data_IF_416701417093
#
_entry.id   IF_416701417093
#
_cell.length_a   1.000
_cell.length_b   1.000
_cell.length_c   1.000
_cell.angle_alpha   90.00
_cell.angle_beta   90.00
_cell.angle_gamma   90.00
#
_symmetry.space_group_name_H-M   'P 1'
#
loop_
_entity.id
_entity.type
_entity.pdbx_description
1 polymer ?
#
# COMPACT_ATOMS: atom_id res chain seq x y z
N UNK A 1 9.75 13.59 -75.78
CA UNK A 1 10.99 13.09 -76.39
C UNK A 1 10.72 11.77 -75.15
N UNK A 2 9.84 10.72 -75.75
CA UNK A 2 9.56 9.20 -75.02
C UNK A 2 10.60 8.66 -76.33
N UNK A 3 11.17 7.45 -75.96
CA UNK A 3 10.29 6.08 -75.51
C UNK A 3 11.42 5.12 -74.85
N UNK A 4 10.30 3.98 -74.08
CA UNK A 4 10.03 2.48 -74.64
C UNK A 4 10.75 1.52 -73.81
N UNK A 5 10.50 0.64 -72.55
CA UNK A 5 10.00 -0.69 -72.68
C UNK A 5 10.94 -1.85 -73.40
N UNK A 6 11.19 -3.20 -73.14
CA UNK A 6 11.12 -4.54 -72.98
C UNK A 6 12.30 -5.15 -73.26
N UNK A 7 12.07 -6.57 -72.48
CA UNK A 7 11.59 -7.78 -72.28
C UNK A 7 13.15 -9.24 -71.95
N UNK A 8 12.76 -9.85 -71.50
CA UNK A 8 13.46 -11.20 -71.52
C UNK A 8 14.54 -11.86 -72.20
N UNK A 9 15.15 -12.76 -71.23
CA UNK A 9 16.01 -13.78 -71.71
C UNK A 9 16.25 -14.93 -71.05
N UNK A 10 15.87 -16.17 -70.70
CA UNK A 10 16.35 -17.15 -69.63
C UNK A 10 17.50 -17.66 -70.61
N UNK A 11 18.06 -18.56 -69.95
CA UNK A 11 18.97 -19.75 -70.52
C UNK A 11 18.68 -21.15 -69.34
N UNK A 12 18.24 -22.13 -70.72
CA UNK A 12 18.17 -23.16 -69.97
C UNK A 12 19.32 -24.29 -69.74
N UNK A 13 18.76 -24.95 -68.54
CA UNK A 13 19.31 -26.72 -68.35
C UNK A 13 20.24 -27.05 -69.26
N UNK A 14 21.47 -28.12 -68.69
CA UNK A 14 22.11 -28.98 -68.68
C UNK A 14 22.17 -30.18 -67.17
N UNK A 15 21.97 -30.72 -67.65
CA UNK A 15 22.17 -32.29 -66.33
C UNK A 15 23.16 -32.92 -66.54
N UNK A 16 24.06 -32.99 -65.02
CA UNK A 16 24.98 -34.50 -65.10
C UNK A 16 24.28 -35.07 -64.52
N UNK A 17 23.70 -36.17 -64.31
CA UNK A 17 23.59 -37.32 -62.71
C UNK A 17 24.56 -37.87 -62.17
N UNK A 18 25.05 -37.86 -61.37
CA UNK A 18 25.65 -39.08 -60.62
C UNK A 18 25.26 -39.82 -59.16
N UNK A 19 24.55 -41.17 -58.98
CA UNK A 19 24.68 -41.74 -58.20
C UNK A 19 23.99 -41.86 -56.70
N UNK A 20 23.05 -42.71 -56.59
CA UNK A 20 22.41 -42.99 -55.22
C UNK A 20 23.72 -43.51 -54.11
N UNK A 21 22.81 -43.28 -52.59
CA UNK A 21 22.82 -43.80 -51.25
C UNK A 21 21.98 -44.01 -50.86
N UNK A 22 20.65 -44.71 -50.75
CA UNK A 22 19.44 -44.56 -49.88
C UNK A 22 19.87 -45.02 -48.33
N UNK A 23 19.54 -43.98 -47.61
CA UNK A 23 19.27 -43.80 -46.29
C UNK A 23 17.79 -43.41 -45.76
N UNK A 24 16.84 -44.47 -45.87
CA UNK A 24 15.16 -43.76 -45.40
C UNK A 24 15.52 -43.82 -43.90
N UNK A 25 14.68 -42.62 -43.65
CA UNK A 25 14.78 -41.66 -42.25
C UNK A 25 13.62 -41.12 -42.55
N UNK A 26 12.16 -42.05 -42.13
CA UNK A 26 11.33 -40.97 -42.34
C UNK A 26 10.90 -40.06 -41.10
N UNK A 27 10.95 -38.89 -41.97
CA UNK A 27 10.43 -37.56 -41.32
C UNK A 27 9.07 -37.50 -41.01
N UNK A 28 8.57 -37.61 -39.77
CA UNK A 28 7.27 -37.08 -39.55
C UNK A 28 7.54 -35.82 -39.72
N UNK A 29 6.25 -35.47 -40.82
CA UNK A 29 5.79 -33.94 -40.56
C UNK A 29 5.21 -33.59 -39.84
N UNK A 30 5.57 -33.11 -38.86
CA UNK A 30 4.71 -31.98 -37.91
C UNK A 30 4.07 -30.97 -38.45
N UNK A 31 2.85 -30.96 -38.62
CA UNK A 31 2.13 -29.64 -39.21
C UNK A 31 2.33 -28.81 -38.15
N UNK A 32 2.88 -28.36 -37.66
CA UNK A 32 2.76 -26.59 -36.91
C UNK A 32 1.61 -26.18 -37.05
N UNK A 33 0.81 -26.31 -36.28
CA UNK A 33 -0.73 -25.35 -36.12
C UNK A 33 -0.28 -24.20 -35.23
N UNK A 34 -0.17 -23.00 -36.68
CA UNK A 34 -0.41 -21.93 -35.82
C UNK A 34 -1.59 -21.61 -35.34
N UNK A 35 -1.95 -22.05 -34.02
CA UNK A 35 -2.94 -21.24 -33.49
C UNK A 35 -2.76 -19.81 -32.92
N UNK A 36 -3.37 -18.80 -33.64
CA UNK A 36 -3.23 -17.81 -33.50
C UNK A 36 -3.57 -17.90 -32.31
N UNK A 37 -2.80 -16.67 -31.45
CA UNK A 37 -2.73 -16.72 -30.00
C UNK A 37 -3.86 -15.42 -29.90
N UNK A 38 -5.11 -16.24 -29.56
CA UNK A 38 -6.13 -15.55 -29.52
C UNK A 38 -6.15 -14.58 -27.87
N UNK A 39 -5.90 -13.38 -28.13
CA UNK A 39 -5.97 -12.55 -26.75
C UNK A 39 -7.09 -12.67 -26.42
N UNK A 40 -7.66 -13.59 -25.72
CA UNK A 40 -8.34 -13.99 -24.70
C UNK A 40 -8.53 -12.57 -23.73
N UNK A 41 -8.84 -12.13 -23.74
CA UNK A 41 -8.89 -10.80 -22.41
C UNK A 41 -9.00 -11.76 -21.01
N UNK A 42 -7.61 -10.78 -20.01
CA UNK A 42 -7.36 -11.81 -19.02
C UNK A 42 -9.09 -11.47 -18.33
N UNK A 43 -9.92 -12.14 -18.39
CA UNK A 43 -10.90 -11.98 -17.25
C UNK A 43 -10.57 -12.03 -16.19
N UNK A 44 -11.03 -10.48 -15.55
CA UNK A 44 -10.34 -9.94 -14.40
C UNK A 44 -11.41 -10.39 -13.56
N UNK A 45 -11.30 -11.42 -12.26
CA UNK A 45 -12.10 -11.94 -11.31
C UNK A 45 -12.95 -11.33 -10.56
N UNK A 46 -12.54 -10.04 -10.37
CA UNK A 46 -13.23 -8.93 -9.91
C UNK A 46 -14.06 -8.02 -10.95
N UNK A 47 -15.19 -7.95 -11.38
CA UNK A 47 -16.26 -7.82 -11.89
C UNK A 47 -16.19 -5.96 -11.59
N UNK A 48 -15.98 -5.52 -12.62
CA UNK A 48 -16.32 -3.92 -12.84
C UNK A 48 -15.54 -3.61 -11.52
N UNK A 49 -14.16 -3.96 -11.97
CA UNK A 49 -13.27 -3.26 -11.31
C UNK A 49 -13.09 -1.99 -12.09
N UNK A 50 -12.57 -1.13 -11.29
CA UNK A 50 -12.10 0.21 -11.85
C UNK A 50 -11.28 1.35 -10.46
N UNK A 51 -11.51 2.47 -11.26
CA UNK A 51 -11.03 3.55 -10.37
C UNK A 51 -12.14 4.71 -10.42
N UNK A 52 -12.58 5.32 -9.82
CA UNK A 52 -13.24 6.10 -9.11
C UNK A 52 -12.91 7.49 -8.85
N UNK A 53 -13.28 8.56 -9.49
CA UNK A 53 -12.57 9.71 -9.01
C UNK A 53 -13.52 10.65 -8.37
N UNK A 54 -13.67 11.33 -7.42
CA UNK A 54 -14.52 12.22 -7.06
C UNK A 54 -13.87 13.16 -5.82
N UNK A 55 -14.68 13.66 -4.93
CA UNK A 55 -14.62 14.81 -3.65
C UNK A 55 -15.20 13.83 -2.77
N UNK A 56 -14.53 13.27 -1.45
CA UNK A 56 -14.77 13.00 -0.22
C UNK A 56 -15.86 13.82 0.54
N UNK A 57 -17.43 13.70 0.47
CA UNK A 57 -18.31 14.37 1.81
C UNK A 57 -18.54 14.25 3.37
N UNK A 58 -17.98 12.77 3.49
CA UNK A 58 -17.89 12.24 5.01
C UNK A 58 -17.68 11.02 4.77
N UNK A 59 -17.09 10.92 6.77
CA UNK A 59 -16.23 9.98 6.98
C UNK A 59 -17.19 9.27 8.35
N UNK A 60 -17.77 7.96 8.12
CA UNK A 60 -18.65 7.16 9.02
C UNK A 60 -17.57 5.65 9.03
N UNK A 61 -16.64 5.68 10.37
CA UNK A 61 -16.06 4.53 10.42
C UNK A 61 -17.10 3.30 11.16
N UNK A 62 -18.19 3.77 11.61
CA UNK A 62 -19.22 3.07 12.21
C UNK A 62 -20.64 2.41 11.76
N UNK A 63 -20.76 2.78 10.72
CA UNK A 63 -21.99 3.26 10.23
C UNK A 63 -22.24 1.46 9.86
N UNK A 64 -21.30 0.08 10.04
CA UNK A 64 -22.08 -0.98 9.29
C UNK A 64 -20.63 -1.92 10.39
N UNK A 65 -20.79 -3.21 10.57
CA UNK A 65 -19.70 -3.76 11.28
C UNK A 65 -18.42 -4.07 9.90
N UNK A 66 -17.06 -3.86 10.76
CA UNK A 66 -16.62 -4.52 9.81
C UNK A 66 -16.06 -3.91 8.16
N UNK A 67 -17.17 -2.89 8.28
CA UNK A 67 -16.52 -1.50 7.20
C UNK A 67 -16.60 0.01 7.45
N UNK A 68 -15.96 0.75 7.40
CA UNK A 68 -16.08 2.28 7.50
C UNK A 68 -16.42 2.79 6.01
N UNK A 69 -17.90 3.61 6.25
CA UNK A 69 -17.95 4.06 5.23
C UNK A 69 -17.64 5.36 4.81
N UNK A 70 -17.16 5.70 3.65
CA UNK A 70 -17.20 7.31 3.40
C UNK A 70 -18.26 7.70 1.94
N UNK A 71 -19.01 8.84 2.15
CA UNK A 71 -19.65 9.17 1.26
C UNK A 71 -18.62 9.65 0.58
N UNK A 72 -19.32 10.20 -1.22
CA UNK A 72 -18.34 11.03 -1.77
C UNK A 72 -19.67 11.13 -3.32
N UNK A 73 -18.95 12.24 -3.88
CA UNK A 73 -19.27 12.89 -5.06
C UNK A 73 -18.58 12.77 -6.36
N UNK A 74 -19.51 12.68 -6.99
CA UNK A 74 -18.41 12.37 -8.64
C UNK A 74 -18.29 13.73 -9.79
N UNK A 75 -19.95 14.83 -8.35
CA UNK A 75 -20.30 15.34 -10.26
C UNK A 75 -21.76 14.98 -10.39
N UNK A 76 -22.16 13.96 -10.74
CA UNK A 76 -23.66 13.81 -11.18
C UNK A 76 -24.45 12.69 -9.96
N UNK A 77 -23.82 12.28 -8.78
CA UNK A 77 -24.42 11.88 -7.30
C UNK A 77 -23.83 12.70 -6.47
N UNK A 78 -24.19 12.76 -5.19
CA UNK A 78 -23.54 13.73 -4.01
C UNK A 78 -24.08 12.60 -2.79
N UNK A 79 -24.14 11.26 -3.00
CA UNK A 79 -24.16 10.33 -2.37
C UNK A 79 -23.52 8.81 -2.41
N UNK A 80 -22.91 8.63 -2.98
CA UNK A 80 -21.56 7.16 -3.63
C UNK A 80 -21.25 7.04 -2.44
N UNK A 81 -21.12 5.35 -2.28
CA UNK A 81 -21.33 5.08 -1.18
C UNK A 81 -19.41 4.19 -1.41
N UNK A 82 -18.54 4.36 -0.71
CA UNK A 82 -17.29 3.20 -0.52
C UNK A 82 -17.34 2.58 0.59
N UNK A 83 -17.19 1.32 0.84
CA UNK A 83 -16.76 0.63 2.11
C UNK A 83 -15.76 0.02 2.44
N UNK A 84 -14.87 1.01 3.00
CA UNK A 84 -13.26 0.69 3.61
C UNK A 84 -13.43 -0.22 4.65
N UNK A 85 -12.78 -1.51 3.94
CA UNK A 85 -12.37 -2.97 5.44
C UNK A 85 -11.88 -2.08 6.33
N UNK A 86 -12.47 -2.38 7.46
CA UNK A 86 -11.50 -1.96 8.60
C UNK A 86 -11.73 -3.20 9.94
N UNK A 87 -12.37 -4.48 9.37
CA UNK A 87 -12.11 -5.79 9.79
C UNK A 87 -12.33 -6.97 9.00
N UNK A 88 -11.41 -8.05 9.51
CA UNK A 88 -11.68 -9.65 8.19
C UNK A 88 -12.73 -10.27 8.62
N UNK A 89 -13.11 -11.14 8.35
CA UNK A 89 -14.22 -12.40 8.84
C UNK A 89 -13.47 -13.27 8.56
N UNK A 90 -12.22 -13.46 8.53
CA UNK A 90 -11.24 -14.55 8.58
C UNK A 90 -11.16 -15.05 10.31
N UNK A 91 -10.44 -16.23 10.75
CA UNK A 91 -10.20 -16.81 11.97
C UNK A 91 -9.04 -15.93 12.31
N UNK A 92 -8.02 -15.21 11.13
CA UNK A 92 -6.99 -14.46 12.00
C UNK A 92 -7.61 -12.72 10.79
N UNK A 93 -8.20 -12.22 12.12
CA UNK A 93 -8.80 -10.84 11.99
C UNK A 93 -7.99 -10.00 11.91
N UNK A 94 -6.37 -10.05 11.58
CA UNK A 94 -5.33 -9.07 11.67
C UNK A 94 -5.72 -8.22 9.77
N UNK A 95 -5.27 -6.62 9.53
CA UNK A 95 -5.28 -6.32 8.45
C UNK A 95 -3.92 -5.73 8.92
N UNK A 96 -3.56 -5.62 7.74
CA UNK A 96 -1.77 -4.21 7.02
C UNK A 96 -2.25 -3.70 6.97
N UNK A 97 -1.71 -2.58 7.05
CA UNK A 97 -2.17 -1.38 6.71
C UNK A 97 -0.71 -0.32 6.16
N UNK A 98 -0.95 -0.05 4.87
CA UNK A 98 0.47 1.26 4.39
C UNK A 98 -0.20 2.67 4.54
N UNK A 99 -0.07 3.23 4.47
CA UNK A 99 0.51 4.83 4.51
C UNK A 99 1.49 5.46 3.43
N UNK A 100 1.12 5.71 2.59
CA UNK A 100 2.25 7.20 1.47
C UNK A 100 1.53 8.24 1.80
N UNK A 101 2.59 9.20 2.56
CA UNK A 101 2.04 10.57 2.92
C UNK A 101 2.33 11.54 1.59
N UNK A 102 3.48 11.13 1.08
CA UNK A 102 4.45 11.63 -0.03
C UNK A 102 4.17 10.73 -1.28
N UNK A 103 2.97 10.11 -1.54
CA UNK A 103 3.22 9.66 -2.89
C UNK A 103 3.69 10.04 -4.18
N UNK A 104 4.56 9.32 -4.73
CA UNK A 104 5.28 10.53 -5.65
C UNK A 104 4.36 10.30 -6.79
N UNK A 105 4.28 11.92 -6.88
CA UNK A 105 3.25 12.55 -8.30
C UNK A 105 4.04 12.21 -9.12
N UNK A 106 5.37 12.10 -9.38
CA UNK A 106 6.38 11.53 -10.82
C UNK A 106 5.78 10.34 -11.30
N UNK A 107 5.52 9.05 -10.16
CA UNK A 107 5.02 8.08 -10.78
C UNK A 107 4.18 7.58 -12.02
N UNK A 108 4.02 7.20 -13.13
CA UNK A 108 3.14 6.91 -14.20
C UNK A 108 1.78 6.87 -13.47
N UNK A 109 1.74 5.87 -12.63
CA UNK A 109 0.23 6.39 -12.54
C UNK A 109 -0.47 8.05 -11.81
N UNK A 110 0.06 7.94 -10.78
CA UNK A 110 -0.35 9.36 -10.75
C UNK A 110 -0.81 10.68 -11.55
N UNK A 111 0.87 10.40 -12.39
CA UNK A 111 0.21 11.62 -13.82
C UNK A 111 -0.88 11.04 -14.57
N UNK A 112 -0.97 9.79 -14.35
CA UNK A 112 -2.47 9.84 -15.65
C UNK A 112 -3.63 9.86 -14.83
N UNK A 113 -3.97 9.79 -13.09
CA UNK A 113 -5.04 9.96 -11.95
C UNK A 113 -4.78 11.31 -12.36
N UNK A 114 -3.84 12.24 -12.44
CA UNK A 114 -4.22 13.76 -12.15
C UNK A 114 -5.40 14.07 -13.61
N UNK A 115 -5.18 13.66 -14.52
CA UNK A 115 -5.42 13.67 -15.83
C UNK A 115 -7.35 13.10 -15.94
N UNK A 116 -7.52 12.68 -14.67
CA UNK A 116 -9.22 12.26 -14.81
C UNK A 116 -9.84 13.39 -14.18
N UNK A 117 -11.26 12.78 -15.36
CA UNK A 117 -12.32 14.13 -15.08
C UNK A 117 -13.39 12.81 -13.69
N UNK A 118 -14.00 13.91 -12.78
CA UNK A 118 -14.71 13.11 -12.02
C UNK A 118 -15.76 11.97 -12.31
N UNK A 119 -15.42 10.80 -12.05
CA UNK A 119 -16.24 9.59 -12.14
C UNK A 119 -15.87 7.98 -12.66
N UNK A 120 -16.35 7.55 -12.82
CA UNK A 120 -15.81 5.80 -12.56
C UNK A 120 -14.99 5.14 -13.78
N UNK A 121 -14.07 4.90 -14.03
CA UNK A 121 -13.02 4.43 -15.15
C UNK A 121 -13.03 2.78 -14.58
N UNK A 122 -13.33 2.05 -15.46
CA UNK A 122 -13.25 0.54 -15.45
C UNK A 122 -11.64 0.27 -16.11
N UNK A 123 -11.13 -0.77 -15.38
CA UNK A 123 -9.61 -0.84 -15.66
C UNK A 123 -9.09 -2.63 -15.66
N UNK A 124 -8.87 -2.96 -16.81
CA UNK A 124 -8.26 -4.10 -17.38
C UNK A 124 -7.13 -4.57 -17.03
N UNK A 125 -6.20 -5.65 -16.76
CA UNK A 125 -4.95 -5.95 -16.75
C UNK A 125 -3.60 -5.10 -16.67
N UNK A 126 -2.65 -5.34 -17.05
CA UNK A 126 -1.46 -4.85 -16.46
C UNK A 126 -0.96 -3.53 -17.36
N UNK A 127 -1.81 -3.01 -18.21
CA UNK A 127 -1.78 -2.01 -19.20
C UNK A 127 -2.56 -0.86 -19.08
N UNK A 128 -3.48 -0.95 -17.37
CA UNK A 128 -4.59 -0.23 -17.08
C UNK A 128 -3.87 0.70 -16.09
N UNK A 129 -4.59 1.67 -15.07
CA UNK A 129 -4.35 1.83 -14.05
C UNK A 129 -4.70 1.26 -12.56
N UNK A 130 -5.49 0.15 -13.05
CA UNK A 130 -5.37 -1.23 -11.91
C UNK A 130 -4.28 -1.45 -11.43
N UNK A 131 -4.52 -0.85 -10.19
CA UNK A 131 -3.04 -1.05 -9.04
C UNK A 131 -2.81 -2.95 -8.51
N UNK A 132 -1.52 -2.98 -8.49
CA UNK A 132 -1.77 -4.38 -8.27
C UNK A 132 -0.05 -4.18 -6.82
N UNK A 133 -0.22 -4.67 -5.66
CA UNK A 133 0.97 -4.25 -4.58
C UNK A 133 1.72 -4.70 -4.67
N UNK A 134 1.98 -6.37 -5.33
CA UNK A 134 3.48 -7.09 -5.57
C UNK A 134 4.16 -7.05 -7.07
N UNK A 135 3.47 -5.93 -7.47
CA UNK A 135 3.73 -5.50 -9.17
C UNK A 135 4.19 -4.22 -9.84
N UNK A 136 3.28 -3.09 -9.01
CA UNK A 136 3.63 -1.96 -9.44
C UNK A 136 4.18 -0.88 -8.75
N UNK A 137 5.45 -1.32 -8.20
CA UNK A 137 6.38 -0.63 -7.89
C UNK A 137 5.97 0.54 -7.50
N UNK A 138 5.10 1.10 -6.84
CA UNK A 138 4.69 2.46 -5.81
C UNK A 138 4.63 1.38 -4.12
N UNK A 139 4.70 0.47 -3.97
CA UNK A 139 4.56 -0.04 -2.47
C UNK A 139 5.54 -0.85 -2.01
N UNK A 140 6.16 -0.38 -1.15
CA UNK A 140 7.22 -1.49 -0.40
C UNK A 140 6.71 -2.63 0.40
N UNK A 141 5.72 -3.74 0.14
CA UNK A 141 5.41 -4.60 1.34
C UNK A 141 6.15 -4.68 2.46
N UNK A 142 7.48 -4.77 2.75
CA UNK A 142 7.91 -4.38 4.03
C UNK A 142 7.74 -3.54 4.95
N UNK A 143 7.17 -2.35 4.80
CA UNK A 143 6.69 -1.39 5.78
C UNK A 143 5.31 -1.24 5.93
N UNK A 144 4.88 -2.37 5.62
CA UNK A 144 3.06 -2.71 6.08
C UNK A 144 2.61 -2.82 7.79
N UNK A 145 2.01 -1.75 8.38
CA UNK A 145 1.83 -2.35 9.69
C UNK A 145 0.89 -3.86 9.81
N UNK A 146 1.14 -4.38 10.76
CA UNK A 146 -0.26 -5.07 11.22
C UNK A 146 -0.66 -4.77 12.33
N UNK A 147 -2.15 -4.50 12.15
CA UNK A 147 -3.13 -3.80 13.28
C UNK A 147 -4.54 -5.08 12.95
N UNK A 148 -4.65 -5.09 14.63
CA UNK A 148 -5.46 -6.65 15.06
C UNK A 148 -6.90 -5.88 15.78
N UNK A 149 -8.00 -6.35 15.69
CA UNK A 149 -9.37 -5.60 15.89
C UNK A 149 -9.71 -6.43 17.32
N UNK A 150 -9.00 -6.79 18.04
CA UNK A 150 -8.80 -7.06 19.50
C UNK A 150 -9.19 -6.54 20.38
N UNK A 151 -10.02 -6.42 20.88
CA UNK A 151 -11.47 -5.22 21.50
C UNK A 151 -10.80 -5.14 22.94
N UNK A 152 -9.79 -6.37 23.29
CA UNK A 152 -8.80 -6.29 24.77
C UNK A 152 -7.99 -5.09 24.71
N UNK A 153 -7.29 -4.71 23.67
CA UNK A 153 -6.17 -4.09 23.64
C UNK A 153 -6.77 -2.82 22.33
N UNK A 154 -7.26 -1.50 22.97
CA UNK A 154 -7.54 -0.36 23.19
C UNK A 154 -7.16 0.47 22.46
N UNK A 155 -5.59 0.05 21.66
CA UNK A 155 -4.72 0.98 20.71
C UNK A 155 -3.94 0.44 19.75
N UNK A 156 -5.18 -0.52 18.73
CA UNK A 156 -4.17 -1.20 17.82
C UNK A 156 -5.70 -1.23 16.65
N UNK A 157 -6.50 -0.23 16.73
CA UNK A 157 -7.59 -0.27 15.50
C UNK A 157 -6.83 0.88 14.16
N UNK A 158 -7.16 -0.02 13.49
CA UNK A 158 -7.26 0.50 12.23
C UNK A 158 -7.63 2.01 12.11
N UNK A 159 -8.34 2.29 13.21
CA UNK A 159 -9.73 3.73 12.48
C UNK A 159 -8.35 4.38 13.16
N UNK A 160 -7.39 4.82 13.81
CA UNK A 160 -6.63 5.13 14.61
C UNK A 160 -5.53 5.92 13.24
N UNK A 161 -5.35 4.90 12.70
CA UNK A 161 -4.82 6.13 10.93
C UNK A 161 -6.16 6.06 9.66
N UNK A 162 -7.13 5.75 9.86
CA UNK A 162 -7.86 6.08 8.78
C UNK A 162 -8.48 7.43 9.09
N UNK A 163 -9.36 7.36 10.45
CA UNK A 163 -9.83 8.89 10.85
C UNK A 163 -9.59 9.81 11.01
N UNK A 164 -8.22 10.18 10.97
CA UNK A 164 -7.06 11.53 10.68
C UNK A 164 -7.23 11.89 9.33
N UNK A 165 -6.48 10.81 8.29
CA UNK A 165 -6.73 11.28 7.08
C UNK A 165 -7.90 11.49 6.76
N UNK A 166 -8.83 10.35 6.56
CA UNK A 166 -9.97 10.45 5.36
C UNK A 166 -10.75 11.50 6.18
N UNK A 167 -11.11 12.05 7.27
CA UNK A 167 -11.32 13.22 7.73
C UNK A 167 -10.75 14.71 7.65
N UNK A 168 -9.19 14.42 7.22
CA UNK A 168 -8.65 15.46 6.67
C UNK A 168 -9.19 15.63 5.28
N UNK A 169 -9.50 14.66 4.65
CA UNK A 169 -9.76 14.52 2.89
C UNK A 169 -10.75 15.03 2.86
N UNK A 170 -12.23 14.96 3.46
CA UNK A 170 -13.38 15.60 3.33
C UNK A 170 -13.32 17.13 4.18
N UNK A 171 -12.57 17.27 4.95
CA UNK A 171 -12.75 18.79 5.46
C UNK A 171 -12.22 19.90 4.39
N UNK A 172 -10.55 19.16 4.04
CA UNK A 172 -10.00 20.03 2.95
C UNK A 172 -10.77 19.55 0.96
N UNK A 173 -11.73 19.14 1.05
CA UNK A 173 -12.11 18.57 -0.12
C UNK A 173 -11.29 17.96 -1.36
N UNK A 174 -10.62 17.37 -0.57
CA UNK A 174 -9.43 16.57 -1.60
C UNK A 174 -9.86 15.83 -2.81
N UNK A 175 -9.69 15.36 -3.86
CA UNK A 175 -9.76 14.84 -5.06
C UNK A 175 -9.47 13.53 -4.19
N UNK A 176 -10.61 12.53 -4.83
CA UNK A 176 -10.54 10.93 -4.19
C UNK A 176 -10.65 10.14 -5.44
N UNK A 177 -9.54 9.22 -5.27
CA UNK A 177 -9.30 8.09 -5.90
C UNK A 177 -9.89 6.75 -5.61
N UNK A 178 -10.90 5.91 -5.66
CA UNK A 178 -11.27 4.71 -5.16
C UNK A 178 -11.34 3.36 -6.45
N UNK A 179 -10.15 2.66 -5.53
CA UNK A 179 -10.16 1.49 -6.33
C UNK A 179 -10.88 -0.03 -5.80
N UNK A 180 -11.59 -1.01 -6.66
CA UNK A 180 -11.85 -1.89 -6.50
C UNK A 180 -13.34 -1.78 -7.44
N UNK A 181 -14.07 -2.78 -6.86
CA UNK A 181 -15.56 -3.08 -7.49
C UNK A 181 -16.20 -2.55 -7.42
N UNK A 182 -16.75 -1.98 -8.46
CA UNK A 182 -18.24 -0.88 -8.15
C UNK A 182 -19.45 -1.75 -8.17
N UNK A 183 -20.68 -1.23 -7.39
CA UNK A 183 -21.74 -2.09 -7.13
C UNK A 183 -22.77 -0.73 -7.33
N UNK A 184 -23.88 -1.36 -8.04
CA UNK A 184 -25.27 -0.61 -8.40
C UNK A 184 -26.02 -1.16 -6.71
N UNK A 185 -26.01 -0.43 -5.92
CA UNK A 185 -26.75 0.10 -4.68
C UNK A 185 -28.41 -0.70 -5.52
N UNK A 186 -28.93 -1.72 -4.70
CA UNK A 186 -31.09 -1.76 -4.85
C UNK A 186 -31.68 -0.27 -4.23
N UNK A 187 -31.18 0.13 -3.40
CA UNK A 187 -32.20 1.25 -2.76
C UNK A 187 -31.33 3.48 -3.29
N UNK A 188 -30.73 2.84 -4.39
CA UNK A 188 -29.62 3.91 -4.92
C UNK A 188 -28.47 4.15 -4.72
N UNK A 189 -27.91 3.84 -3.33
CA UNK A 189 -26.49 3.94 -2.85
C UNK A 189 -25.37 2.92 -3.64
N UNK A 190 -25.25 3.78 -5.18
CA UNK A 190 -24.51 3.35 -5.87
C UNK A 190 -22.57 3.42 -5.43
N UNK A 191 -22.14 2.85 -5.58
CA UNK A 191 -20.76 2.85 -5.00
C UNK A 191 -19.55 1.83 -5.23
N UNK A 192 -18.60 1.91 -4.40
CA UNK A 192 -17.13 0.90 -4.12
C UNK A 192 -16.99 -0.21 -3.32
N UNK A 193 -16.58 -1.40 -3.54
CA UNK A 193 -16.22 -1.86 -2.48
C UNK A 193 -14.87 -2.48 -3.14
N UNK A 194 -14.81 -3.73 -2.02
CA UNK A 194 -13.39 -4.21 -2.08
C UNK A 194 -12.15 -3.72 -2.69
N UNK A 195 -11.97 -2.45 -1.30
CA UNK A 195 -10.91 -1.34 -1.54
C UNK A 195 -9.60 -2.04 -0.48
N UNK A 196 -9.20 -3.30 -1.15
CA UNK A 196 -8.09 -4.04 -0.33
C UNK A 196 -7.08 -4.56 -1.22
N UNK A 197 -6.38 -5.54 -1.32
CA UNK A 197 -5.52 -6.33 -1.75
C UNK A 197 -6.28 -7.60 -2.38
N UNK A 198 -6.06 -7.72 -3.46
CA UNK A 198 -7.67 -8.63 -4.54
C UNK A 198 -6.57 -9.47 -4.89
N UNK A 199 -5.27 -10.14 -4.35
CA UNK A 199 -4.53 -11.01 -4.65
C UNK A 199 -4.81 -12.37 -3.59
N UNK A 200 -3.83 -13.28 -3.35
CA UNK A 200 -2.90 -14.07 -2.79
C UNK A 200 -4.39 -14.28 -1.57
N UNK A 201 -5.39 -14.65 -1.44
CA UNK A 201 -6.12 -15.59 -1.05
C UNK A 201 -6.24 -17.05 -0.90
N UNK A 202 -6.49 -17.39 0.00
CA UNK A 202 -6.59 -19.44 0.10
C UNK A 202 -8.12 -19.18 0.38
N UNK A 203 -8.34 -20.29 0.10
CA UNK A 203 -10.17 -20.98 0.90
C UNK A 203 -11.16 -20.44 -0.33
N UNK A 204 -12.04 -19.65 0.47
CA UNK A 204 -13.54 -19.33 -0.33
C UNK A 204 -13.22 -18.30 -1.31
N UNK A 205 -12.03 -17.52 -0.72
CA UNK A 205 -12.07 -16.21 -1.54
C UNK A 205 -10.90 -16.51 -2.64
N UNK A 206 -10.20 -17.54 -2.92
CA UNK A 206 -9.53 -17.90 -3.67
C UNK A 206 -9.83 -17.40 -5.56
N UNK A 207 -11.53 -17.20 -5.50
CA UNK A 207 -11.94 -16.93 -6.42
C UNK A 207 -11.77 -15.56 -6.87
N UNK A 208 -11.86 -14.60 -6.25
CA UNK A 208 -11.43 -13.49 -6.51
C UNK A 208 -9.94 -12.62 -6.39
N UNK A 209 -9.02 -13.90 -6.38
CA UNK A 209 -7.77 -13.46 -6.69
C UNK A 209 -7.04 -13.11 -8.49
N UNK A 210 -6.82 -12.12 -8.70
CA UNK A 210 -6.45 -11.44 -10.04
C UNK A 210 -4.73 -10.57 -9.77
N UNK A 211 -4.18 -10.54 -10.49
CA UNK A 211 -3.57 -9.05 -11.37
C UNK A 211 -4.24 -7.63 -11.03
N UNK A 212 -3.69 -6.79 -10.81
CA UNK A 212 -3.56 -5.54 -11.75
C UNK A 212 -5.59 -5.34 -11.32
N UNK A 213 -5.71 -5.93 -9.95
CA UNK A 213 -7.17 -5.64 -9.43
C UNK A 213 -7.13 -5.18 -8.01
N UNK A 214 -6.20 -5.13 -7.28
CA UNK A 214 -6.27 -4.61 -6.01
C UNK A 214 -6.95 -3.29 -5.56
N UNK A 215 -7.53 -3.15 -4.95
CA UNK A 215 -8.14 -1.99 -4.07
C UNK A 215 -7.48 -1.40 -3.18
N UNK A 216 -7.85 0.54 -2.87
CA UNK A 216 -6.89 1.25 -2.05
C UNK A 216 -7.48 2.68 -2.40
N UNK A 217 -7.04 3.27 -1.71
CA UNK A 217 -7.69 4.74 -1.90
C UNK A 217 -6.27 5.69 -2.18
N UNK A 218 -6.38 6.27 -3.07
CA UNK A 218 -5.09 7.70 -3.72
C UNK A 218 -6.17 8.89 -3.50
N UNK A 219 -5.13 9.96 -3.21
CA UNK A 219 -5.64 11.25 -2.41
C UNK A 219 -4.58 12.23 -2.87
N UNK A 220 -5.29 13.84 -3.50
CA UNK A 220 -4.81 14.85 -3.66
C UNK A 220 -5.38 15.76 -3.18
N UNK A 221 -4.54 16.20 -2.50
CA UNK A 221 -4.90 17.66 -1.49
C UNK A 221 -4.80 19.32 -2.48
N UNK A 222 -5.59 19.85 -1.86
CA UNK A 222 -5.32 21.50 -1.87
C UNK A 222 -4.16 21.79 -1.94
N UNK A 223 -2.84 21.90 -1.41
CA UNK A 223 -0.97 21.70 -1.35
C UNK A 223 -0.94 21.23 -1.98
N UNK A 224 -1.42 20.49 -3.19
CA UNK A 224 -0.46 19.19 -4.21
C UNK A 224 0.52 18.25 -4.06
N UNK A 225 -0.19 18.41 -2.61
CA UNK A 225 0.78 16.59 -1.82
C UNK A 225 -0.47 15.76 -1.97
N UNK A 226 -0.24 14.41 -2.35
CA UNK A 226 -0.51 12.80 -2.73
C UNK A 226 -0.28 11.97 -1.85
N UNK A 227 -1.13 11.57 -0.93
CA UNK A 227 -1.25 10.14 -0.04
C UNK A 227 -1.92 9.10 -0.87
N UNK A 228 -1.38 7.85 -0.28
CA UNK A 228 -1.81 6.62 -0.05
C UNK A 228 -2.10 5.80 0.63
N UNK A 229 -3.34 5.16 0.23
CA UNK A 229 -3.44 4.17 1.92
C UNK A 229 -4.23 2.67 1.45
N UNK A 230 -3.40 1.79 1.61
CA UNK A 230 -3.43 0.54 1.00
C UNK A 230 -3.40 -0.59 2.19
N UNK A 231 -4.39 -1.52 2.02
CA UNK A 231 -4.94 -2.40 2.45
C UNK A 231 -4.86 -4.06 2.37
N UNK A 232 -4.48 -5.07 3.34
CA UNK A 232 -4.59 -5.96 3.00
C UNK A 232 -4.49 -7.28 4.14
N UNK A 233 -5.03 -8.11 4.04
CA UNK A 233 -5.54 -8.93 4.84
C UNK A 233 -4.03 -9.71 5.64
N UNK A 234 -3.89 -10.12 6.99
CA UNK A 234 -2.76 -10.67 7.10
C UNK A 234 -1.91 -12.06 6.73
N UNK A 235 -3.20 -12.63 6.41
CA UNK A 235 -3.79 -14.07 5.64
C UNK A 235 -3.48 -14.12 4.66
N UNK A 236 -3.58 -13.11 3.22
CA UNK A 236 -3.11 -13.08 2.37
C UNK A 236 -1.18 -13.78 1.99
N UNK A 237 -1.20 -14.03 0.94
CA UNK A 237 0.17 -13.98 0.24
C UNK A 237 0.92 -12.79 0.41
N UNK A 238 2.30 -12.73 0.49
CA UNK A 238 3.31 -11.45 0.33
C UNK A 238 4.17 -11.59 -1.13
N UNK A 239 3.51 -12.97 -1.52
CA UNK A 239 3.89 -13.52 -3.28
C UNK A 239 2.53 -14.20 -3.70
N UNK A 240 2.42 -13.75 -5.31
CA UNK A 240 1.79 -14.53 -5.67
C UNK A 240 2.55 -14.85 -7.19
N UNK A 241 1.77 -15.72 -7.95
CA UNK A 241 1.80 -16.02 -9.40
C UNK A 241 1.27 -15.12 -10.48
N UNK A 242 1.51 -15.49 -11.70
CA UNK A 242 0.88 -14.54 -12.75
C UNK A 242 -1.05 -14.32 -12.70
N UNK A 243 -1.46 -15.11 -11.51
CA UNK A 243 -2.70 -15.25 -11.75
C UNK A 243 -3.46 -14.76 -10.53
N UNK A 244 -2.37 -14.13 -9.62
CA UNK A 244 -2.68 -13.80 -8.29
C UNK A 244 -2.83 -14.65 -7.28
N UNK A 245 -2.08 -15.97 -7.58
CA UNK A 245 -2.60 -16.75 -6.55
C UNK A 245 -1.78 -17.09 -5.73
N UNK A 246 -1.37 -17.28 -4.55
CA UNK A 246 -0.57 -17.29 -3.35
C UNK A 246 0.51 -18.56 -3.94
N UNK A 247 1.90 -18.04 -3.99
CA UNK A 247 3.02 -18.55 -4.42
C UNK A 247 4.18 -18.27 -2.80
N UNK A 248 3.82 -18.57 -1.91
CA UNK A 248 4.40 -17.70 -0.72
C UNK A 248 4.34 -17.57 0.76
N UNK A 249 5.14 -16.73 1.40
CA UNK A 249 4.67 -16.94 2.96
C UNK A 249 3.50 -15.38 2.87
N UNK A 250 2.56 -15.81 3.94
CA UNK A 250 1.46 -14.99 4.46
C UNK A 250 2.47 -13.22 4.66
N UNK A 251 1.47 -12.24 4.58
CA UNK A 251 1.96 -11.17 5.59
C UNK A 251 1.86 -11.25 6.79
N UNK A 252 1.26 -12.05 7.21
CA UNK A 252 1.43 -12.32 8.72
C UNK A 252 2.96 -13.27 9.40
N UNK A 253 3.50 -13.81 8.39
CA UNK A 253 4.29 -14.50 8.31
C UNK A 253 6.02 -13.24 8.28
N UNK A 254 5.79 -12.74 7.37
CA UNK A 254 6.54 -11.79 7.01
C UNK A 254 7.28 -10.30 7.76
N UNK A 255 6.19 -10.40 8.17
CA UNK A 255 5.65 -8.62 9.33
C UNK A 255 5.47 -9.30 10.63
N UNK A 256 5.35 -10.06 10.89
CA UNK A 256 5.36 -10.90 12.31
C UNK A 256 6.59 -11.20 12.80
N UNK A 257 8.13 -10.78 12.55
CA UNK A 257 9.26 -10.90 12.88
C UNK A 257 9.42 -12.44 13.75
N UNK A 258 8.76 -12.70 15.13
CA UNK A 258 8.56 -13.86 15.79
C UNK A 258 8.00 -15.03 15.46
N UNK A 259 7.71 -15.13 14.23
CA UNK A 259 7.20 -16.54 13.57
C UNK A 259 5.76 -17.22 14.43
N UNK A 260 4.70 -16.98 14.14
CA UNK A 260 3.08 -17.17 14.07
C UNK A 260 2.84 -18.48 14.61
N UNK A 261 3.72 -19.13 15.08
CA UNK A 261 3.46 -20.31 16.18
C UNK A 261 3.18 -20.08 17.47
N UNK A 262 1.83 -19.97 17.59
CA UNK A 262 1.20 -19.18 19.45
C UNK A 262 1.87 -20.70 20.57
N UNK A 263 3.08 -21.24 20.57
CA UNK A 263 3.49 -21.57 21.50
C UNK A 263 4.36 -20.85 22.15
N UNK A 264 3.78 -20.31 23.51
CA UNK A 264 5.10 -19.84 24.77
C UNK A 264 6.36 -20.74 24.45
N UNK A 265 7.71 -20.27 24.79
CA UNK A 265 8.63 -20.65 25.26
C UNK A 265 9.50 -19.16 25.91
N UNK A 266 9.26 -19.59 27.54
CA UNK A 266 10.82 -19.74 28.07
C UNK A 266 11.34 -18.15 28.13
N UNK A 267 11.49 -17.18 28.99
CA UNK A 267 12.64 -15.81 28.88
C UNK A 267 13.67 -16.53 28.91
N UNK A 268 13.78 -16.14 27.09
CA UNK A 268 15.52 -15.77 27.31
C UNK A 268 15.98 -14.43 26.89
N UNK A 269 16.45 -13.73 27.64
CA UNK A 269 17.03 -12.29 27.64
C UNK A 269 17.92 -12.31 26.43
N UNK A 270 17.38 -11.93 25.69
CA UNK A 270 18.51 -11.71 24.26
C UNK A 270 18.67 -10.32 23.93
N UNK A 271 19.29 -9.65 23.59
CA UNK A 271 20.04 -8.13 22.98
C UNK A 271 19.63 -8.04 21.28
N UNK A 272 18.57 -8.69 20.90
CA UNK A 272 17.89 -8.52 19.77
C UNK A 272 16.51 -7.44 19.48
N UNK A 273 15.81 -7.35 20.93
CA UNK A 273 14.09 -6.72 20.56
C UNK A 273 14.52 -5.40 20.38
N UNK A 274 15.73 -4.48 20.77
CA UNK A 274 15.78 -2.94 20.58
C UNK A 274 15.64 -2.79 18.95
N UNK A 275 16.18 -3.60 18.02
CA UNK A 275 15.92 -3.48 16.62
C UNK A 275 14.60 -3.77 16.17
N UNK A 276 13.88 -4.18 16.78
CA UNK A 276 12.53 -4.16 16.68
C UNK A 276 11.51 -2.95 16.75
N UNK A 277 12.27 -2.29 17.62
CA UNK A 277 11.40 -0.76 17.74
C UNK A 277 11.95 0.28 17.07
N UNK A 278 11.13 0.70 15.96
CA UNK A 278 11.35 1.71 15.42
C UNK A 278 10.34 3.35 15.09
N UNK A 279 11.49 4.30 15.02
CA UNK A 279 10.62 5.72 14.55
C UNK A 279 9.71 5.41 13.13
N UNK A 280 8.08 5.29 13.62
CA UNK A 280 7.35 5.17 12.69
C UNK A 280 6.66 6.66 12.16
N UNK A 281 6.76 7.83 12.98
CA UNK A 281 6.42 9.29 12.21
C UNK A 281 6.70 10.18 13.40
N UNK A 282 6.29 11.26 12.87
CA UNK A 282 5.94 12.70 14.36
C UNK A 282 5.17 13.15 13.73
N UNK A 283 4.62 14.11 14.86
CA UNK A 283 4.04 15.49 15.07
C UNK A 283 5.18 16.74 14.95
N UNK A 284 5.59 16.58 13.89
CA UNK A 284 6.69 18.06 13.74
C UNK A 284 6.12 19.24 13.72
N UNK A 285 5.18 19.55 13.29
CA UNK A 285 4.77 20.51 13.16
C UNK A 285 3.00 21.09 14.03
N UNK A 286 3.33 20.90 15.36
CA UNK A 286 1.73 21.33 15.25
C UNK A 286 1.38 22.37 15.39
N UNK A 287 -0.06 22.74 15.25
CA UNK A 287 -0.98 23.98 14.65
C UNK A 287 0.05 25.39 16.07
N UNK A 288 0.64 26.32 15.49
CA UNK A 288 1.03 27.60 16.30
C UNK A 288 2.78 27.37 15.70
N UNK A 289 3.23 28.43 16.41
CA UNK A 289 4.63 28.72 16.49
C UNK A 289 5.74 27.53 16.34
N UNK A 290 6.56 27.53 15.72
CA UNK A 290 7.57 26.31 15.59
C UNK A 290 8.09 26.04 17.30
N UNK A 291 8.16 24.73 17.68
CA UNK A 291 8.38 24.65 19.10
C UNK A 291 7.40 25.32 20.36
N UNK A 292 6.26 25.75 20.15
CA UNK A 292 5.33 26.55 20.52
C UNK A 292 3.99 26.26 20.26
N UNK A 293 3.42 25.18 20.52
CA UNK A 293 2.20 24.91 19.87
C UNK A 293 1.24 26.19 20.86
N UNK A 294 -0.23 26.36 19.56
CA UNK A 294 -1.07 27.15 20.34
C UNK A 294 -2.35 26.18 20.61
N UNK A 295 -2.36 25.21 19.69
CA UNK A 295 -3.54 23.67 20.26
C UNK A 295 -3.39 22.89 19.42
N UNK A 296 -3.67 21.67 20.49
CA UNK A 296 -3.83 20.18 20.08
C UNK A 296 -2.52 19.49 20.83
N UNK A 297 -2.15 18.35 20.72
CA UNK A 297 -0.95 17.99 20.78
C UNK A 297 0.04 18.50 20.62
N UNK A 298 1.38 18.46 21.68
CA UNK A 298 2.68 19.60 21.04
C UNK A 298 3.35 18.35 20.20
N UNK A 299 4.82 18.89 20.13
CA UNK A 299 5.61 17.80 19.20
C UNK A 299 5.68 16.07 19.67
N UNK A 300 5.40 15.11 19.19
CA UNK A 300 5.23 13.83 19.47
C UNK A 300 5.81 13.38 18.43
N UNK A 301 6.48 12.34 18.48
CA UNK A 301 7.03 10.78 18.22
C UNK A 301 6.55 9.85 18.03
N UNK A 302 6.57 9.24 17.32
CA UNK A 302 5.24 7.53 17.42
C UNK A 302 6.17 6.79 17.10
N UNK A 303 6.13 5.68 17.66
CA UNK A 303 7.10 4.64 17.56
C UNK A 303 6.29 3.37 17.68
N UNK A 304 7.04 2.39 16.99
CA UNK A 304 6.56 1.20 16.31
C UNK A 304 7.19 0.07 16.87
N UNK A 305 6.60 -0.74 18.08
CA UNK A 305 6.86 -2.06 18.22
C UNK A 305 6.97 -3.40 17.02
N UNK A 306 7.78 -3.72 16.85
CA UNK A 306 7.28 -4.50 15.47
C UNK A 306 7.45 -6.18 15.78
N UNK A 307 7.90 -5.92 17.25
CA UNK A 307 8.05 -7.42 17.97
C UNK A 307 6.19 -7.60 18.65
N UNK A 308 6.28 -9.79 18.53
CA UNK A 308 5.10 -9.65 19.33
C UNK A 308 5.21 -9.89 20.53
N UNK A 309 5.88 -9.24 21.25
CA UNK A 309 6.55 -9.19 22.56
C UNK A 309 6.21 -7.93 22.92
N UNK A 310 5.63 -7.44 24.39
CA UNK A 310 5.65 -5.92 24.42
C UNK A 310 7.39 -6.28 25.23
N UNK A 311 7.57 -4.61 24.72
CA UNK A 311 8.75 -3.64 25.16
C UNK A 311 8.85 -3.36 25.83
N UNK A 312 9.57 -3.18 26.95
CA UNK A 312 9.64 -1.60 27.95
C UNK A 312 10.83 -0.94 27.78
N UNK A 313 10.49 0.87 27.53
CA UNK A 313 11.07 1.48 26.76
C UNK A 313 11.52 2.28 28.23
N UNK A 314 11.74 1.66 28.87
CA UNK A 314 12.41 2.60 30.46
C UNK A 314 14.13 2.88 30.41
N UNK A 315 14.51 4.04 30.59
CA UNK A 315 15.63 4.61 30.23
C UNK A 315 16.17 4.64 28.90
N UNK A 316 15.06 4.61 27.46
CA UNK A 316 15.38 4.95 26.64
C UNK A 316 15.05 6.80 26.19
N UNK A 317 15.89 6.94 24.99
CA UNK A 317 15.85 8.63 24.75
C UNK A 317 15.44 9.18 23.39
N UNK A 318 14.75 9.57 23.11
CA UNK A 318 14.58 10.06 21.75
C UNK A 318 15.31 11.49 21.71
N UNK A 319 16.27 11.80 20.72
CA UNK A 319 17.34 12.63 20.30
C UNK A 319 17.28 13.38 19.04
N UNK A 320 17.44 15.36 19.44
CA UNK A 320 16.95 15.79 18.23
C UNK A 320 18.42 15.99 17.54
N UNK A 321 17.91 16.77 16.46
CA UNK A 321 19.69 17.30 15.69
C UNK A 321 20.35 17.49 16.10
N UNK A 322 20.24 18.57 17.49
CA UNK A 322 20.87 19.28 18.33
C UNK A 322 21.06 18.80 19.67
N UNK A 323 20.64 17.54 20.05
CA UNK A 323 21.33 16.67 20.85
C UNK A 323 20.51 16.92 22.14
N UNK A 324 19.16 17.59 21.88
CA UNK A 324 18.24 17.77 22.79
C UNK A 324 17.60 16.52 23.28
N UNK A 325 17.01 16.03 24.58
CA UNK A 325 16.61 14.86 25.14
C UNK A 325 15.39 14.48 25.47
N UNK A 326 14.69 13.80 25.02
CA UNK A 326 13.59 13.41 25.81
C UNK A 326 13.60 11.93 26.23
N UNK A 327 13.30 11.57 27.73
CA UNK A 327 13.74 10.35 28.19
C UNK A 327 11.93 9.67 28.64
N UNK A 328 11.98 8.41 28.20
CA UNK A 328 10.84 7.54 28.21
C UNK A 328 11.30 6.78 29.91
N UNK A 329 9.73 7.16 29.96
CA UNK A 329 9.57 7.07 31.91
C UNK A 329 8.42 5.99 31.79
N UNK A 330 8.17 4.50 32.52
CA UNK A 330 7.21 3.88 32.80
C UNK A 330 6.55 3.39 31.75
N UNK A 331 7.20 3.51 30.60
CA UNK A 331 6.28 3.39 29.70
C UNK A 331 6.30 1.31 28.87
N UNK A 332 5.68 1.39 29.02
CA UNK A 332 5.48 -0.57 27.98
C UNK A 332 4.98 -0.30 27.23
N UNK A 333 5.51 -0.29 25.32
CA UNK A 333 5.05 -1.03 24.08
C UNK A 333 4.86 -1.93 24.32
N UNK A 334 3.28 -2.06 23.63
CA UNK A 334 2.99 -3.38 23.41
C UNK A 334 3.21 -4.05 22.19
N UNK A 335 3.30 -5.42 21.85
CA UNK A 335 3.39 -5.67 20.78
C UNK A 335 2.40 -5.89 19.29
N UNK A 336 3.24 -5.86 18.33
CA UNK A 336 2.85 -4.76 17.11
C UNK A 336 2.00 -3.50 16.94
N UNK A 337 2.55 -2.67 18.05
CA UNK A 337 2.03 -1.69 18.77
C UNK A 337 2.77 -0.23 18.39
N UNK A 338 1.87 0.61 17.80
CA UNK A 338 2.24 2.59 17.50
C UNK A 338 2.03 2.69 18.36
N UNK A 339 2.77 3.70 19.11
CA UNK A 339 1.95 4.86 20.18
C UNK A 339 3.33 6.21 20.12
N UNK A 340 2.42 7.59 20.36
CA UNK A 340 2.79 8.69 20.43
C UNK A 340 3.41 9.00 21.86
N UNK A 341 4.63 9.70 21.76
CA UNK A 341 5.88 10.15 22.96
C UNK A 341 5.42 11.93 22.50
N UNK A 342 4.97 12.60 23.43
CA UNK A 342 5.60 13.79 23.72
C UNK A 342 6.75 14.13 23.89
N UNK A 343 7.70 15.00 23.26
CA UNK A 343 8.89 16.16 23.22
C UNK A 343 9.02 16.83 23.84
N UNK A 344 8.53 17.42 24.63
CA UNK A 344 8.92 18.55 24.86
C UNK A 344 10.37 19.49 25.56
N UNK A 345 11.35 18.13 25.41
CA UNK A 345 12.56 18.41 26.21
C UNK A 345 13.73 18.64 24.74
N UNK A 346 12.97 17.64 23.82
CA UNK A 346 13.91 17.48 22.87
C UNK A 346 13.00 18.25 21.35
N UNK A 347 12.88 19.64 20.91
CA UNK A 347 12.48 20.24 20.03
C UNK A 347 12.45 19.62 18.66
N UNK A 348 11.21 19.56 17.49
CA UNK A 348 11.76 19.15 16.49
C UNK A 348 11.33 20.58 15.57
N UNK A 349 12.82 20.58 14.60
CA UNK A 349 12.23 21.71 13.91
C UNK A 349 11.43 21.60 12.80
N UNK A 350 10.42 23.29 12.87
CA UNK A 350 9.70 23.14 11.16
C UNK A 350 10.61 23.26 9.81
N UNK A 351 11.81 23.45 10.10
CA UNK A 351 12.58 23.55 9.18
C UNK A 351 13.32 22.20 8.71
N UNK A 352 12.83 21.41 9.23
CA UNK A 352 13.86 19.98 8.78
C UNK A 352 14.62 19.65 10.26
N UNK A 353 14.63 18.07 10.12
CA UNK A 353 16.22 17.89 11.34
C UNK A 353 15.81 16.49 11.27
N UNK A 354 16.69 15.54 12.36
CA UNK A 354 16.57 14.47 12.75
C UNK A 354 16.10 14.04 13.82
N UNK A 355 15.72 12.75 13.98
CA UNK A 355 15.13 12.10 15.07
C UNK A 355 16.30 11.09 15.21
N UNK A 356 16.48 10.95 16.64
CA UNK A 356 17.82 9.08 17.24
C UNK A 356 16.90 8.97 18.24
N UNK A 357 16.42 7.58 18.16
CA UNK A 357 15.84 6.80 19.25
C UNK A 357 17.35 6.03 19.73
N UNK A 358 17.43 5.95 21.04
CA UNK A 358 18.34 5.25 21.64
C UNK A 358 17.88 4.10 22.64
N UNK A 359 18.57 3.39 23.19
CA UNK A 359 18.26 2.24 24.03
C UNK A 359 18.35 3.06 25.45
N UNK A 360 18.34 2.44 26.45
CA UNK A 360 18.88 2.68 27.78
C UNK A 360 20.59 2.81 28.00
N UNK A 361 21.02 2.07 27.32
CA UNK A 361 22.30 2.01 26.79
C UNK A 361 23.05 2.43 26.25
N UNK A 362 22.31 4.14 25.67
CA UNK A 362 22.34 5.09 25.18
C UNK A 362 22.96 4.44 23.72
N UNK A 363 22.58 2.73 23.09
CA UNK A 363 23.07 2.67 21.78
C UNK A 363 21.50 3.24 21.29
N UNK A 364 22.01 3.19 19.76
CA UNK A 364 21.13 4.19 18.41
C UNK A 364 20.32 2.93 18.35
N UNK A 365 18.57 3.04 18.36
CA UNK A 365 18.27 1.82 18.14
C UNK A 365 17.87 2.18 16.53
N UNK A 366 17.15 3.26 16.18
CA UNK A 366 16.68 3.56 15.29
C UNK A 366 17.32 5.28 14.71
N UNK A 367 17.22 5.92 13.65
CA UNK A 367 17.20 6.88 13.36
C UNK A 367 16.13 7.24 12.29
N UNK A 368 15.69 8.79 12.10
CA UNK A 368 15.02 9.44 11.06
C UNK A 368 15.41 10.97 10.49
N UNK A 369 15.29 11.08 9.59
CA UNK A 369 15.34 12.42 8.95
C UNK A 369 14.27 13.12 8.35
N UNK A 370 14.01 13.95 8.16
CA UNK A 370 12.87 15.16 7.57
C UNK A 370 13.61 16.41 7.03
N UNK A 371 12.42 16.73 6.24
CA UNK A 371 13.08 17.67 5.41
C UNK A 371 11.94 18.98 5.53
N UNK A 372 12.44 20.43 5.80
CA UNK A 372 11.51 21.23 5.77
C UNK A 372 10.32 21.23 5.51
N UNK A 373 10.62 20.15 3.74
CA UNK A 373 9.32 20.14 2.64
C UNK A 373 7.84 19.37 3.45
N UNK A 374 8.89 18.37 4.16
CA UNK A 374 7.67 17.42 4.87
C UNK A 374 7.44 18.13 6.22
N UNK A 375 8.27 18.95 7.17
CA UNK A 375 7.40 19.81 7.94
C UNK A 375 6.91 21.14 7.89
N UNK A 376 6.60 21.16 6.87
CA UNK A 376 5.53 22.50 6.49
C UNK A 376 4.30 22.71 7.02
N UNK A 377 3.52 21.27 7.24
CA UNK A 377 1.99 20.85 7.61
C UNK A 377 1.83 21.08 8.83
N UNK A 378 1.50 22.35 9.11
CA UNK A 378 1.28 21.91 10.99
C UNK A 378 -0.40 21.08 10.67
N UNK A 379 -0.21 20.41 11.97
CA UNK A 379 -1.13 19.00 12.35
C UNK A 379 -1.20 18.00 11.80
N UNK A 380 -0.23 17.83 11.31
CA UNK A 380 0.55 16.30 10.27
C UNK A 380 1.32 15.86 10.67
N UNK A 381 1.40 14.24 10.81
CA UNK A 381 2.56 13.78 11.15
C UNK A 381 3.28 13.38 9.64
N UNK A 382 4.57 13.46 10.24
CA UNK A 382 5.64 13.11 9.23
C UNK A 382 6.16 11.45 9.24
N UNK A 383 6.08 11.05 8.15
CA UNK A 383 6.50 9.49 8.58
C UNK A 383 8.00 8.96 7.81
N UNK A 384 8.58 8.08 8.44
CA UNK A 384 10.28 8.30 8.61
C UNK A 384 10.29 6.86 7.53
N UNK A 385 9.87 5.82 7.52
CA UNK A 385 9.77 4.82 6.49
C UNK A 385 8.81 4.49 5.63
N UNK A 386 8.72 5.61 4.21
CA UNK A 386 8.10 5.52 2.92
C UNK A 386 9.09 4.33 2.13
N UNK A 387 8.83 2.91 1.68
CA UNK A 387 9.49 2.87 0.82
C UNK A 387 10.01 3.33 -0.24
N UNK A 388 11.41 3.30 -0.07
CA UNK A 388 12.55 3.85 -1.21
C UNK A 388 12.37 2.49 -1.99
#
# INVERSE_FOLDING_TARGET
MPPITHILLRPTITQILTLSFRRRYRCRCVRFSTRAITNTPVEMPIPRYGVWKGTPTKWNPTAKPGHGHLTFSDGTSEELDAAVNIQSQSTDSRLVYWLLRDFDKTHPIAQQLQGLDPGFYAQHGPNSLGLDFLRGNFLNIHDGIIVSDNAADEKHDILEYLDPILGKAVTDQADIYLYGQKYDGRDGTDGIHDIHMNQGNTGQWKRDNGTYQDGGIILTFPDDHWEGIFLAFAVQASQTDNQGQPDGPSFAEILSPDGGTGEEPGAETGTGDASLVSLQAALVNPFGPDQHPTRGEGETVYLLNRSTKPVSLEGWTIVNGEGQKQALHGVMLGPQSKRGFSVPNAALSNKGGRIVLKSKNNKIVDQASYTKEQAQREGVLVYFRQGN
#
